data_IF_936015888154
#
_entry.id   IF_936015888154
#
_cell.length_a   1.000
_cell.length_b   1.000
_cell.length_c   1.000
_cell.angle_alpha   90.00
_cell.angle_beta   90.00
_cell.angle_gamma   90.00
#
_symmetry.space_group_name_H-M   'P 1'
#
loop_
_entity.id
_entity.type
_entity.pdbx_description
1 polymer ?
#
# COMPACT_ATOMS: atom_id res chain seq x y z
N UNK A 1 -21.56 -14.15 -5.28
CA UNK A 1 -21.53 -12.66 -5.92
C UNK A 1 -20.37 -11.80 -5.64
N UNK A 2 -19.25 -11.99 -6.13
CA UNK A 2 -17.52 -11.34 -6.26
C UNK A 2 -17.29 -10.85 -7.45
N UNK A 3 -17.90 -10.37 -8.72
CA UNK A 3 -17.10 -10.41 -9.97
C UNK A 3 -15.78 -9.74 -9.68
N UNK A 4 -14.54 -10.74 -10.50
CA UNK A 4 -13.86 -10.07 -11.29
C UNK A 4 -12.14 -9.01 -11.03
N UNK A 5 -11.57 -9.34 -11.24
CA UNK A 5 -9.92 -8.97 -10.75
C UNK A 5 -8.96 -9.18 -10.97
N UNK A 6 -8.46 -9.09 -12.63
CA UNK A 6 -7.04 -9.38 -13.49
C UNK A 6 -6.48 -9.89 -12.82
N UNK A 7 -6.09 -11.12 -12.89
CA UNK A 7 -4.28 -11.30 -12.76
C UNK A 7 -3.51 -10.69 -13.77
N UNK A 8 -2.96 -9.50 -13.41
CA UNK A 8 -1.87 -9.05 -13.92
C UNK A 8 -0.53 -9.12 -13.15
N UNK A 9 -0.51 -10.05 -13.10
CA UNK A 9 1.18 -10.90 -12.83
C UNK A 9 2.41 -10.20 -13.49
N UNK A 10 2.95 -9.07 -13.12
CA UNK A 10 4.38 -8.94 -14.12
C UNK A 10 4.83 -10.74 -13.85
N UNK A 11 5.99 -10.92 -15.20
CA UNK A 11 6.41 -12.63 -14.86
C UNK A 11 7.52 -12.62 -14.05
N UNK A 12 7.70 -11.46 -13.22
CA UNK A 12 8.59 -11.72 -12.20
C UNK A 12 8.26 -12.06 -10.64
N UNK A 13 9.11 -13.30 -10.30
CA UNK A 13 9.00 -14.42 -9.43
C UNK A 13 8.02 -13.82 -8.17
N UNK A 14 6.60 -14.45 -7.24
CA UNK A 14 5.96 -13.93 -6.48
C UNK A 14 6.74 -13.48 -5.23
N UNK A 15 7.69 -14.16 -4.98
CA UNK A 15 8.61 -14.25 -3.82
C UNK A 15 9.33 -12.58 -4.21
N UNK A 16 9.93 -12.38 -5.43
CA UNK A 16 10.49 -10.85 -5.33
C UNK A 16 9.61 -9.63 -5.23
N UNK A 17 8.09 -10.03 -5.63
CA UNK A 17 6.95 -8.83 -5.50
C UNK A 17 6.74 -9.02 -4.21
N UNK A 18 6.66 -10.19 -3.59
CA UNK A 18 6.75 -9.90 -1.72
C UNK A 18 7.77 -9.28 -1.27
N UNK A 19 9.16 -9.43 -1.63
CA UNK A 19 10.38 -8.82 -0.83
C UNK A 19 10.23 -7.37 -1.37
N UNK A 20 9.86 -7.02 -2.84
CA UNK A 20 10.06 -5.61 -2.60
C UNK A 20 8.70 -4.91 -2.14
N UNK A 21 7.80 -5.23 -2.13
CA UNK A 21 6.84 -4.92 -0.97
C UNK A 21 6.59 -4.92 0.59
N UNK A 22 7.60 -5.64 0.53
CA UNK A 22 8.17 -5.85 2.41
C UNK A 22 9.26 -4.41 2.70
N UNK A 23 10.21 -4.84 1.31
CA UNK A 23 11.28 -3.36 1.62
C UNK A 23 10.14 -1.91 1.33
N UNK A 24 9.41 -2.28 0.32
CA UNK A 24 8.87 -0.96 0.46
C UNK A 24 7.80 -0.71 1.97
N UNK A 25 7.05 -1.48 2.15
CA UNK A 25 6.87 -1.32 3.56
C UNK A 25 7.83 -0.66 4.86
N UNK A 26 8.99 -1.63 4.79
CA UNK A 26 9.87 -1.34 6.01
C UNK A 26 10.24 -0.16 5.58
N UNK A 27 10.59 0.90 4.79
CA UNK A 27 10.50 2.01 3.94
C UNK A 27 9.44 2.77 4.57
N UNK A 28 8.26 2.57 3.87
CA UNK A 28 7.40 3.58 4.67
C UNK A 28 6.60 3.29 5.93
N UNK A 29 7.34 2.56 6.77
CA UNK A 29 6.30 1.62 8.12
C UNK A 29 5.94 3.19 8.58
N UNK A 30 6.25 4.15 8.59
CA UNK A 30 6.03 4.80 9.87
C UNK A 30 4.65 5.72 9.00
N UNK A 31 4.35 5.81 8.09
CA UNK A 31 3.21 6.06 6.97
C UNK A 31 1.80 5.17 6.85
N UNK A 32 2.33 3.80 6.81
CA UNK A 32 1.64 2.69 7.17
C UNK A 32 1.14 2.30 8.22
N UNK A 33 1.93 2.41 9.31
CA UNK A 33 1.54 2.88 10.91
C UNK A 33 0.40 3.81 10.60
N UNK A 34 0.61 5.12 10.64
CA UNK A 34 -0.38 6.46 10.27
C UNK A 34 -1.79 5.93 9.79
N UNK A 35 -1.53 5.45 8.68
CA UNK A 35 -2.59 5.03 7.67
C UNK A 35 -3.19 4.03 8.56
N UNK A 36 -2.78 3.07 9.09
CA UNK A 36 -3.19 1.98 9.76
C UNK A 36 -4.18 2.68 10.98
N UNK A 37 -3.56 3.41 11.94
CA UNK A 37 -4.27 4.09 12.78
C UNK A 37 -5.21 4.99 12.97
N UNK A 38 -5.11 5.92 12.13
CA UNK A 38 -6.52 6.53 11.45
C UNK A 38 -7.66 5.82 10.79
N UNK A 39 -7.39 4.81 10.23
CA UNK A 39 -8.30 3.53 9.26
C UNK A 39 -8.78 3.32 10.66
N UNK A 40 -8.42 2.35 11.33
CA UNK A 40 -8.61 1.93 12.92
C UNK A 40 -9.21 2.69 13.88
N UNK A 41 -8.87 3.86 13.57
CA UNK A 41 -9.70 4.97 14.41
C UNK A 41 -11.07 5.18 13.98
N UNK A 42 -11.22 5.26 12.53
CA UNK A 42 -12.58 5.24 12.08
C UNK A 42 -13.29 4.06 11.60
N UNK A 43 -13.08 2.79 11.73
CA UNK A 43 -13.79 1.67 11.25
C UNK A 43 -14.89 1.35 12.52
N UNK A 44 -16.32 1.10 12.74
CA UNK A 44 -16.94 0.91 10.96
C UNK A 44 -17.03 1.77 9.85
N UNK A 45 -17.05 3.16 10.18
CA UNK A 45 -17.64 4.01 8.91
C UNK A 45 -16.54 4.74 8.60
N UNK A 46 -15.46 3.86 7.98
CA UNK A 46 -13.95 4.53 7.58
C UNK A 46 -14.45 4.91 5.90
N UNK A 47 -14.91 6.01 5.76
CA UNK A 47 -15.60 6.88 4.18
C UNK A 47 -14.08 7.34 3.72
N UNK A 48 -14.37 6.94 2.54
CA UNK A 48 -12.99 7.41 1.38
C UNK A 48 -12.90 8.86 1.32
N UNK A 49 -11.80 9.42 2.35
CA UNK A 49 -11.19 10.63 2.18
C UNK A 49 -10.70 10.65 3.52
N UNK A 50 -11.42 10.30 4.12
CA UNK A 50 -11.00 10.15 6.14
C UNK A 50 -9.42 10.37 6.49
N UNK A 51 -8.63 9.51 5.77
CA UNK A 51 -7.26 9.16 6.02
C UNK A 51 -6.30 9.29 4.95
N UNK A 52 -7.36 9.85 3.64
CA UNK A 52 -6.70 10.56 2.79
C UNK A 52 -5.52 10.88 2.38
N UNK A 53 -4.96 11.64 3.15
CA UNK A 53 -3.72 12.41 3.77
C UNK A 53 -2.05 11.51 3.68
N UNK A 54 -2.78 10.68 4.72
CA UNK A 54 -1.78 9.25 5.28
C UNK A 54 -1.86 8.36 4.05
N UNK A 55 -3.02 8.03 3.69
CA UNK A 55 -2.89 7.07 2.73
C UNK A 55 -2.01 7.69 1.09
N UNK A 56 -2.26 9.53 0.80
CA UNK A 56 -0.96 9.90 -0.33
C UNK A 56 -0.02 9.73 0.30
N UNK A 57 0.58 9.86 1.22
CA UNK A 57 1.83 9.68 1.86
C UNK A 57 2.40 8.25 1.44
N UNK A 58 1.78 7.27 2.14
CA UNK A 58 2.21 5.64 1.97
C UNK A 58 2.14 5.51 0.90
N UNK A 59 1.33 6.04 -0.18
CA UNK A 59 1.17 5.96 -2.03
C UNK A 59 2.26 6.14 -2.13
N UNK A 60 2.92 7.60 -1.92
CA UNK A 60 4.00 8.45 -2.59
C UNK A 60 4.95 7.35 -2.15
N UNK A 61 5.54 7.33 -0.97
CA UNK A 61 6.22 6.67 -0.71
C UNK A 61 6.79 4.78 -1.32
N UNK A 62 5.18 4.22 -1.03
CA UNK A 62 5.30 3.06 -1.97
C UNK A 62 5.95 3.33 -3.51
N UNK A 63 4.88 4.04 -3.97
CA UNK A 63 5.76 4.33 -5.15
C UNK A 63 6.70 5.01 -5.90
N UNK A 64 7.45 5.41 -4.73
CA UNK A 64 9.35 5.71 -5.28
C UNK A 64 9.70 4.46 -4.44
N UNK A 65 9.74 3.71 -3.18
CA UNK A 65 10.20 2.03 -3.32
C UNK A 65 9.87 1.35 -4.50
N UNK A 66 8.79 1.76 -5.44
CA UNK A 66 8.71 0.45 -6.79
C UNK A 66 9.42 1.17 -7.87
N UNK A 67 9.21 2.79 -8.01
CA UNK A 67 10.33 3.40 -8.95
C UNK A 67 11.89 3.39 -9.03
N UNK A 68 11.61 2.83 -7.97
CA UNK A 68 13.67 2.23 -8.08
C UNK A 68 13.67 1.13 -8.98
N UNK A 69 14.26 1.76 -9.80
CA UNK A 69 14.91 1.00 -10.86
C UNK A 69 15.49 1.92 -11.73
N UNK A 70 16.96 2.59 -11.17
CA UNK A 70 18.33 2.70 -11.79
C UNK A 70 18.82 1.41 -11.21
#
# INVERSE_FOLDING_TARGET
>A
MMPGGKDIVPKKDPKQIIERIRQGLRKCSSEAKAYGTCVASKLPEVEKGQCEKEFAALKACMQQAFKNKA
#
